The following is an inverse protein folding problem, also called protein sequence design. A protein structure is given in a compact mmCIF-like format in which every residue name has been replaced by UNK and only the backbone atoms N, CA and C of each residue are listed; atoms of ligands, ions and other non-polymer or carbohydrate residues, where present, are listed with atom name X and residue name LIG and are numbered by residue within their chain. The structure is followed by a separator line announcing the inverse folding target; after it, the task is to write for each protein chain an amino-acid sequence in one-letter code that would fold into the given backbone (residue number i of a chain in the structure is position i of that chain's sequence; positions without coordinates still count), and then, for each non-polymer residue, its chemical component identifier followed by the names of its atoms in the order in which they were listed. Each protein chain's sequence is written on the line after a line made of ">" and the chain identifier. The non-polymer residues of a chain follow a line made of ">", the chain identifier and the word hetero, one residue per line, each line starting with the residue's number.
data_IF_912058296556
#
_entry.id   IF_912058296556
#
_cell.length_a   1.000
_cell.length_b   1.000
_cell.length_c   1.000
_cell.angle_alpha   90.00
_cell.angle_beta   90.00
_cell.angle_gamma   90.00
#
_symmetry.space_group_name_H-M   'P 1'
#
loop_
_entity.id
_entity.type
_entity.pdbx_description
1 polymer ?
#
# COMPACT_ATOMS: atom_id res chain seq x y z
N UNK A 1 -1.69 0.48 14.81
CA UNK A 1 -2.17 -0.57 15.80
C UNK A 1 -3.27 -0.45 15.70
N UNK A 2 -4.68 -1.14 15.97
CA UNK A 2 -5.60 -1.07 16.16
C UNK A 2 -5.52 -1.95 17.40
N UNK A 3 -6.62 -1.71 18.57
CA UNK A 3 -6.38 -2.12 19.88
C UNK A 3 -6.72 -3.63 19.70
N UNK A 4 -7.11 -4.56 18.83
CA UNK A 4 -7.60 -5.72 18.53
C UNK A 4 -6.31 -6.36 18.21
N UNK A 5 -5.60 -5.61 17.52
CA UNK A 5 -4.56 -5.81 16.52
C UNK A 5 -3.12 -5.88 17.74
N UNK A 6 -3.37 -5.10 18.61
CA UNK A 6 -2.56 -4.86 19.71
C UNK A 6 -2.58 -5.58 21.17
N UNK A 7 -3.85 -5.94 20.96
CA UNK A 7 -4.14 -7.60 22.36
C UNK A 7 -4.00 -8.63 21.35
N UNK A 8 -4.11 -8.98 20.02
CA UNK A 8 -3.39 -9.99 19.65
C UNK A 8 -2.15 -10.45 19.83
N UNK A 9 -1.66 -9.21 18.99
CA UNK A 9 0.59 -9.29 19.55
C UNK A 9 0.83 -9.48 20.71
N UNK A 10 -0.07 -8.79 21.29
CA UNK A 10 0.84 -9.27 22.88
C UNK A 10 0.03 -10.75 23.30
N UNK A 11 -1.08 -11.29 22.90
CA UNK A 11 -1.24 -12.60 23.25
C UNK A 11 -0.66 -13.94 22.41
N UNK A 12 0.17 -13.61 21.30
CA UNK A 12 0.98 -14.23 20.40
C UNK A 12 2.19 -14.36 21.55
N UNK A 13 3.01 -13.17 21.24
CA UNK A 13 3.85 -13.07 21.97
C UNK A 13 4.18 -14.12 23.30
N UNK A 14 3.11 -14.15 24.03
CA UNK A 14 3.06 -14.78 25.52
C UNK A 14 2.88 -15.95 24.97
N UNK A 15 1.92 -16.23 24.13
CA UNK A 15 1.96 -18.46 23.42
C UNK A 15 3.45 -18.33 23.16
N UNK A 16 4.56 -18.03 22.46
CA UNK A 16 5.29 -17.71 22.11
C UNK A 16 6.77 -18.20 23.11
N UNK A 17 6.64 -17.20 24.21
CA UNK A 17 7.11 -17.08 25.26
C UNK A 17 6.94 -18.90 25.62
N UNK A 18 5.73 -19.00 26.48
CA UNK A 18 5.00 -20.04 27.17
C UNK A 18 5.81 -21.38 26.32
N UNK A 19 5.59 -21.30 24.83
CA UNK A 19 6.28 -22.75 24.30
C UNK A 19 7.39 -22.48 23.24
N UNK A 20 8.61 -21.19 23.82
CA UNK A 20 10.21 -21.65 23.09
C UNK A 20 10.78 -22.06 24.08
N UNK A 21 12.14 -22.16 23.47
CA UNK A 21 13.09 -22.60 24.46
C UNK A 21 13.47 -21.23 24.80
N UNK A 22 14.59 -21.04 25.59
CA UNK A 22 15.37 -19.63 25.77
C UNK A 22 15.63 -19.31 24.51
N UNK A 23 15.94 -17.60 24.98
CA UNK A 23 15.84 -16.91 23.94
C UNK A 23 17.44 -16.76 23.79
N UNK A 24 18.23 -16.26 23.16
CA UNK A 24 19.78 -16.27 22.93
C UNK A 24 19.88 -14.71 23.87
N UNK A 25 18.74 -13.95 24.59
CA UNK A 25 18.91 -13.24 25.06
C UNK A 25 18.62 -13.11 26.58
N UNK A 26 18.14 -13.99 26.99
CA UNK A 26 17.53 -15.00 28.13
C UNK A 26 19.37 -15.71 28.66
N UNK A 27 19.94 -16.64 27.65
CA UNK A 27 21.17 -17.08 27.49
C UNK A 27 22.37 -16.31 28.25
N UNK A 28 22.22 -14.59 27.36
CA UNK A 28 23.34 -14.30 27.61
C UNK A 28 23.05 -13.37 29.06
N UNK A 29 21.89 -13.18 29.53
CA UNK A 29 21.60 -12.76 30.81
C UNK A 29 22.29 -13.94 31.68
N UNK A 30 22.32 -15.14 31.52
CA UNK A 30 22.46 -16.23 32.30
C UNK A 30 24.28 -16.08 32.66
N UNK A 31 24.72 -15.93 31.15
CA UNK A 31 26.02 -15.74 30.72
C UNK A 31 26.92 -14.52 31.99
N UNK A 32 26.27 -13.24 31.63
CA UNK A 32 26.19 -12.14 32.23
C UNK A 32 26.45 -12.20 34.13
N UNK A 33 25.50 -13.33 34.20
CA UNK A 33 25.36 -13.13 35.99
C UNK A 33 26.83 -14.57 36.44
N UNK A 34 27.17 -15.13 35.57
CA UNK A 34 27.81 -16.39 35.56
C UNK A 34 29.31 -15.90 35.70
N UNK A 35 29.36 -14.95 34.74
CA UNK A 35 30.59 -13.92 34.60
C UNK A 35 30.87 -13.32 35.44
N UNK A 36 29.81 -11.95 35.83
CA UNK A 36 29.96 -11.45 37.47
C UNK A 36 30.31 -11.90 38.59
N UNK A 37 29.60 -13.20 38.95
CA UNK A 37 29.95 -13.71 39.88
C UNK A 37 31.24 -14.13 39.89
N UNK A 38 32.23 -14.80 38.80
CA UNK A 38 33.56 -15.23 38.44
C UNK A 38 34.27 -13.50 39.23
N UNK A 39 34.31 -12.79 38.06
CA UNK A 39 34.85 -11.18 38.82
C UNK A 39 34.83 -10.72 39.73
N UNK A 40 34.19 -11.53 40.98
CA UNK A 40 33.82 -11.11 41.81
C UNK A 40 35.03 -12.08 42.85
N UNK A 41 35.12 -13.11 42.36
CA UNK A 41 35.54 -14.40 42.97
C UNK A 41 37.56 -14.46 42.70
N UNK A 42 37.93 -13.88 41.97
CA UNK A 42 39.25 -13.99 41.07
C UNK A 42 39.83 -12.66 41.47
N UNK A 43 41.27 -12.74 41.33
CA UNK A 43 42.25 -11.77 41.35
C UNK A 43 42.69 -11.50 39.84
N UNK A 44 42.09 -10.44 39.66
CA UNK A 44 41.78 -9.88 37.89
C UNK A 44 43.09 -9.89 37.35
N UNK A 45 43.56 -10.81 36.46
CA UNK A 45 44.24 -10.41 35.35
C UNK A 45 44.23 -9.50 33.89
N UNK A 46 44.88 -8.88 33.31
CA UNK A 46 44.70 -8.05 32.57
C UNK A 46 44.01 -8.39 31.21
N UNK A 47 43.53 -9.72 31.30
CA UNK A 47 42.89 -10.51 29.68
C UNK A 47 41.33 -10.43 30.38
N UNK A 48 40.74 -10.85 31.70
CA UNK A 48 39.72 -10.55 32.14
C UNK A 48 38.93 -9.11 32.37
N UNK A 49 39.90 -8.06 32.08
CA UNK A 49 39.65 -6.75 32.54
C UNK A 49 39.18 -6.20 30.48
N UNK A 50 39.50 -6.93 29.81
CA UNK A 50 39.11 -6.29 28.29
C UNK A 50 37.82 -6.92 28.16
N UNK A 51 37.77 -8.79 29.07
CA UNK A 51 36.17 -9.64 28.10
C UNK A 51 35.31 -8.40 29.50
N UNK A 52 35.39 -7.72 30.41
CA UNK A 52 34.78 -7.18 31.51
C UNK A 52 33.97 -5.72 30.87
N UNK A 53 34.74 -5.12 29.61
CA UNK A 53 34.17 -4.04 28.65
C UNK A 53 33.38 -4.53 27.77
N UNK A 54 32.91 -5.85 27.40
CA UNK A 54 31.83 -5.86 26.72
C UNK A 54 30.15 -5.59 27.40
N UNK A 55 29.50 -5.04 26.65
CA UNK A 55 28.13 -4.62 27.14
C UNK A 55 27.52 -5.51 27.25
N UNK A 56 26.76 -5.49 28.51
CA UNK A 56 26.03 -6.56 29.10
C UNK A 56 24.36 -6.84 28.32
N UNK A 57 23.86 -7.52 28.38
CA UNK A 57 22.22 -8.49 28.04
C UNK A 57 21.46 -6.72 28.48
N UNK A 58 21.53 -6.97 29.53
CA UNK A 58 20.77 -5.71 30.72
C UNK A 58 21.01 -4.47 30.04
N UNK A 59 22.58 -3.76 29.94
CA UNK A 59 22.74 -2.54 29.32
C UNK A 59 22.37 -2.20 27.81
N UNK A 60 22.53 -3.09 26.76
CA UNK A 60 21.47 -3.37 25.79
C UNK A 60 20.10 -3.42 25.97
N UNK A 61 19.53 -4.08 27.03
CA UNK A 61 18.03 -3.80 26.63
C UNK A 61 17.71 -2.14 27.42
N UNK A 62 18.33 -2.02 27.94
CA UNK A 62 18.59 -0.48 28.56
C UNK A 62 18.55 0.59 28.06
N UNK A 63 20.21 0.69 26.53
CA UNK A 63 19.83 0.89 25.78
C UNK A 63 18.72 1.01 24.26
N UNK A 64 18.09 -0.08 24.37
CA UNK A 64 17.17 -0.08 23.54
C UNK A 64 15.73 0.19 24.08
N UNK A 65 15.47 0.73 25.14
CA UNK A 65 14.67 1.26 25.80
C UNK A 65 14.85 2.81 25.71
N UNK A 66 15.54 3.08 25.97
CA UNK A 66 15.85 4.69 25.61
C UNK A 66 16.09 5.06 24.10
N UNK A 67 16.83 4.20 23.39
CA UNK A 67 16.26 4.51 21.90
C UNK A 67 14.79 4.50 21.42
N UNK A 68 13.99 3.79 22.32
CA UNK A 68 12.65 3.55 21.69
C UNK A 68 11.45 4.44 22.31
N UNK A 69 12.74 5.42 23.46
CA UNK A 69 11.84 6.68 23.97
C UNK A 69 12.15 7.97 23.17
N UNK A 70 12.80 7.61 22.32
CA UNK A 70 13.47 8.57 21.25
C UNK A 70 12.89 8.53 20.38
N UNK A 71 12.13 7.63 20.24
CA UNK A 71 12.21 7.38 18.72
C UNK A 71 10.34 7.92 18.23
N UNK A 72 10.34 8.94 17.05
CA UNK A 72 9.52 9.51 17.08
C UNK A 72 8.57 8.78 15.81
N UNK A 73 7.54 7.97 15.73
CA UNK A 73 6.90 7.18 15.10
C UNK A 73 5.86 8.19 14.02
N UNK A 74 5.90 7.88 12.86
CA UNK A 74 5.46 8.86 12.10
C UNK A 74 3.80 8.66 11.91
N UNK A 75 3.10 9.72 11.85
CA UNK A 75 1.57 10.07 12.25
C UNK A 75 1.09 9.12 11.21
N UNK A 76 0.16 8.13 11.78
CA UNK A 76 -0.48 7.43 11.28
C UNK A 76 -1.53 8.25 10.23
N UNK A 77 -2.10 9.89 9.96
CA UNK A 77 -3.07 10.63 9.66
C UNK A 77 -1.95 11.53 8.88
N UNK A 78 -1.74 11.88 7.86
CA UNK A 78 -0.90 12.58 6.95
C UNK A 78 -1.30 14.09 6.58
N UNK A 79 -0.31 14.90 6.41
CA UNK A 79 -1.14 16.19 6.17
C UNK A 79 -1.92 16.36 4.97
N UNK A 80 -1.75 15.11 3.74
CA UNK A 80 -2.71 15.26 2.68
C UNK A 80 -4.38 14.49 3.33
N UNK A 81 -4.32 14.03 4.23
CA UNK A 81 -5.47 13.66 4.89
C UNK A 81 -6.13 14.83 5.94
N UNK A 82 -5.16 15.19 6.26
CA UNK A 82 -5.41 17.01 6.78
C UNK A 82 -6.09 17.85 6.09
N UNK A 83 -5.51 17.92 4.86
CA UNK A 83 -5.50 19.17 3.86
C UNK A 83 -6.70 18.94 2.91
N UNK A 84 -7.20 17.01 2.48
CA UNK A 84 -8.18 16.86 2.22
C UNK A 84 -7.47 16.18 0.56
N UNK A 85 -6.10 16.53 0.38
CA UNK A 85 -5.47 16.55 -0.86
C UNK A 85 -5.93 14.80 -1.31
N UNK A 86 -6.74 14.85 -2.05
CA UNK A 86 -7.10 13.46 -2.87
C UNK A 86 -6.30 13.22 -4.35
N UNK A 87 -4.73 14.09 -4.87
CA UNK A 87 -4.06 14.00 -5.70
C UNK A 87 -2.95 13.17 -5.33
N UNK A 88 -2.31 12.84 -4.10
CA UNK A 88 -1.29 12.16 -3.67
C UNK A 88 -1.75 11.15 -3.35
N UNK A 89 -0.80 9.85 -3.23
CA UNK A 89 -0.99 8.64 -2.63
C UNK A 89 -0.48 8.65 -1.51
N UNK A 90 -0.17 9.57 -0.81
CA UNK A 90 0.47 9.62 0.57
C UNK A 90 -0.60 9.84 1.45
N UNK A 91 -1.54 9.01 1.65
CA UNK A 91 -3.04 9.30 2.46
C UNK A 91 -3.62 8.56 2.55
N UNK A 92 -4.31 8.13 3.51
CA UNK A 92 -5.19 7.08 3.87
C UNK A 92 -4.53 5.99 3.94
N UNK A 93 -3.40 5.68 4.99
CA UNK A 93 -1.77 4.80 4.72
C UNK A 93 -2.64 3.27 5.57
N UNK A 94 -3.77 3.14 5.88
CA UNK A 94 -4.52 2.14 5.94
C UNK A 94 -5.28 1.52 5.60
N UNK A 95 -5.65 1.80 4.03
CA UNK A 95 -6.78 1.58 3.23
C UNK A 95 -5.95 1.19 1.54
N UNK A 96 -6.70 0.87 0.64
CA UNK A 96 -6.27 0.56 -0.46
C UNK A 96 -6.87 1.83 -1.03
N UNK A 97 -5.97 2.55 -1.96
CA UNK A 97 -6.42 3.59 -3.08
C UNK A 97 -6.62 3.52 -4.27
N UNK A 98 -7.56 3.88 -4.99
CA UNK A 98 -8.12 3.35 -6.65
C UNK A 98 -8.21 4.76 -7.38
N UNK A 99 -7.11 4.78 -8.51
CA UNK A 99 -7.10 5.82 -9.12
C UNK A 99 -8.51 5.94 -10.23
N UNK A 100 -8.90 7.47 -9.67
CA UNK A 100 -10.31 7.87 -10.87
C UNK A 100 -9.41 9.09 -11.67
N UNK A 101 -9.94 9.16 -12.99
CA UNK A 101 -9.67 10.31 -13.93
C UNK A 101 -10.78 10.63 -14.46
N UNK A 102 -10.92 12.24 -14.26
CA UNK A 102 -11.59 12.64 -15.13
C UNK A 102 -11.48 12.89 -16.25
N UNK A 103 -12.20 12.12 -17.24
CA UNK A 103 -12.06 12.15 -18.81
C UNK A 103 -13.21 12.40 -19.74
N UNK A 104 -12.52 12.68 -20.51
CA UNK A 104 -13.71 13.23 -21.56
C UNK A 104 -13.92 12.48 -22.76
N UNK A 105 -14.99 11.86 -22.63
CA UNK A 105 -15.74 10.82 -23.37
C UNK A 105 -17.00 11.48 -23.42
N UNK A 106 -16.82 11.91 -25.53
CA UNK A 106 -17.79 12.36 -26.06
C UNK A 106 -17.28 13.71 -25.99
N UNK A 107 -18.50 14.50 -25.30
CA UNK A 107 -18.11 16.58 -25.25
C UNK A 107 -18.49 16.53 -23.71
N UNK A 108 -18.55 15.00 -23.18
CA UNK A 108 -18.40 15.73 -21.41
C UNK A 108 -17.65 14.85 -20.71
N UNK A 109 -17.18 15.35 -19.47
CA UNK A 109 -16.25 15.34 -18.72
C UNK A 109 -16.70 13.97 -17.48
N UNK A 110 -16.78 12.80 -17.65
CA UNK A 110 -16.84 11.88 -16.38
C UNK A 110 -15.71 11.09 -15.98
N UNK A 111 -16.10 10.83 -14.37
CA UNK A 111 -14.82 10.24 -13.69
C UNK A 111 -15.15 8.73 -14.01
N UNK A 112 -13.94 8.17 -14.00
CA UNK A 112 -14.00 7.05 -14.79
C UNK A 112 -12.45 6.73 -14.49
N UNK A 113 -12.22 5.23 -14.75
CA UNK A 113 -10.74 4.59 -14.80
C UNK A 113 -10.32 5.24 -16.07
N UNK A 114 -8.85 5.44 -16.22
CA UNK A 114 -8.05 5.46 -17.18
C UNK A 114 -8.94 4.29 -18.39
N UNK A 115 -8.80 5.14 -19.04
CA UNK A 115 -9.43 4.30 -20.43
C UNK A 115 -8.82 4.51 -21.70
N UNK A 116 -9.01 3.70 -22.61
CA UNK A 116 -8.46 4.04 -24.42
C UNK A 116 -9.09 3.10 -25.07
N UNK A 117 -9.31 3.19 -26.26
CA UNK A 117 -9.76 2.14 -27.09
C UNK A 117 -8.62 1.00 -27.70
N UNK A 118 -8.93 -0.26 -27.61
CA UNK A 118 -7.89 -1.28 -28.49
C UNK A 118 -7.67 -0.85 -29.19
N UNK A 119 -6.24 -1.23 -29.98
CA UNK A 119 -5.74 -1.16 -31.31
C UNK A 119 -6.04 -2.54 -32.08
N UNK A 120 -5.94 -2.73 -33.10
CA UNK A 120 -5.25 -3.88 -33.89
C UNK A 120 -4.10 -4.34 -34.04
N UNK A 121 -3.60 -5.78 -33.32
CA UNK A 121 -2.38 -5.76 -33.37
C UNK A 121 -2.16 -6.00 -31.45
N UNK A 122 -2.79 -5.43 -30.68
CA UNK A 122 -2.64 -5.57 -29.15
C UNK A 122 -3.26 -6.51 -28.40
N UNK A 123 -2.39 -7.70 -27.54
CA UNK A 123 -3.27 -7.78 -26.47
C UNK A 123 -3.94 -7.02 -25.48
N UNK A 124 -5.22 -7.22 -24.97
CA UNK A 124 -5.71 -6.59 -23.86
C UNK A 124 -5.02 -6.11 -22.65
N UNK A 125 -4.05 -6.69 -22.40
CA UNK A 125 -2.82 -6.43 -21.29
C UNK A 125 -1.78 -5.07 -21.69
N UNK A 126 -0.98 -5.40 -23.02
CA UNK A 126 -0.61 -4.58 -23.74
C UNK A 126 -1.29 -2.77 -24.08
N UNK A 127 -2.73 -3.24 -24.03
CA UNK A 127 -3.40 -2.27 -24.13
C UNK A 127 -3.77 -1.08 -22.77
N UNK A 128 -3.78 -1.80 -21.73
CA UNK A 128 -3.73 -1.52 -20.71
C UNK A 128 -2.06 -0.58 -20.14
N UNK A 129 -1.22 -1.51 -20.33
CA UNK A 129 0.12 -0.90 -20.04
C UNK A 129 0.26 0.73 -21.03
N UNK A 130 -0.19 0.40 -22.17
CA UNK A 130 -0.09 1.79 -23.28
C UNK A 130 -0.85 2.32 -22.60
N UNK A 131 -2.33 2.62 -21.95
CA UNK A 131 -3.02 3.37 -21.39
C UNK A 131 -2.57 4.29 -20.37
N UNK A 132 -1.85 3.07 -19.36
CA UNK A 132 -1.13 3.87 -18.19
C UNK A 132 -0.25 5.05 -18.52
N UNK A 133 0.88 4.80 -19.81
CA UNK A 133 1.35 5.60 -20.11
C UNK A 133 1.26 6.70 -20.80
N UNK A 134 0.11 6.80 -21.56
CA UNK A 134 -0.63 7.79 -22.29
C UNK A 134 -1.37 8.68 -21.36
N UNK A 135 -2.07 8.09 -20.51
CA UNK A 135 -3.12 8.78 -19.70
C UNK A 135 -2.23 8.77 -18.34
N UNK A 136 -1.59 8.65 -17.73
CA UNK A 136 -1.56 9.12 -16.73
C UNK A 136 0.09 9.39 -16.44
N UNK A 137 1.07 9.34 -17.75
CA UNK A 137 2.55 9.73 -17.95
C UNK A 137 3.23 8.21 -17.38
N UNK A 138 4.28 8.40 -17.71
CA UNK A 138 5.51 7.68 -17.78
C UNK A 138 6.33 7.53 -15.76
N UNK A 139 6.20 8.40 -15.51
CA UNK A 139 6.59 8.39 -13.82
C UNK A 139 5.74 7.56 -12.93
N UNK A 140 4.33 7.03 -13.38
CA UNK A 140 3.75 6.17 -12.70
C UNK A 140 4.24 4.78 -12.75
N UNK A 141 4.95 3.93 -12.37
CA UNK A 141 5.29 2.64 -12.19
C UNK A 141 4.47 1.79 -12.12
N UNK A 142 4.03 1.45 -13.07
CA UNK A 142 2.41 0.09 -12.73
C UNK A 142 2.68 -1.00 -12.50
N UNK A 143 2.69 -2.14 -12.21
CA UNK A 143 2.48 -3.57 -12.42
C UNK A 143 0.86 -3.81 -12.81
N UNK A 144 0.99 -4.72 -13.78
CA UNK A 144 -0.73 -4.78 -14.68
C UNK A 144 -0.47 -6.38 -14.15
N UNK A 145 -1.68 -7.04 -13.26
CA UNK A 145 -1.75 -8.25 -12.93
C UNK A 145 -2.49 -8.96 -13.19
N UNK A 146 -1.42 -10.08 -14.16
CA UNK A 146 -2.33 -11.33 -14.90
C UNK A 146 -2.64 -10.91 -16.49
N UNK A 147 -3.51 -11.49 -17.19
CA UNK A 147 -3.66 -11.57 -18.38
C UNK A 147 -5.28 -11.49 -18.84
N UNK A 148 -5.92 -12.05 -18.19
CA UNK A 148 -7.24 -11.82 -18.32
C UNK A 148 -7.76 -10.54 -17.63
N UNK A 149 -9.05 -10.33 -18.26
CA UNK A 149 -9.75 -8.37 -17.40
C UNK A 149 -10.22 -9.94 -16.23
N UNK A 150 -10.60 -8.58 -14.85
CA UNK A 150 -11.17 -8.87 -13.90
C UNK A 150 -12.92 -8.68 -13.81
N UNK A 151 -12.89 -7.55 -14.77
CA UNK A 151 -14.23 -7.58 -15.12
C UNK A 151 -14.83 -6.42 -16.20
N UNK A 152 -16.17 -6.61 -16.72
CA UNK A 152 -16.31 -5.60 -17.81
C UNK A 152 -17.54 -4.57 -17.35
N UNK A 153 -18.06 -3.15 -18.30
CA UNK A 153 -18.55 -2.63 -18.32
C UNK A 153 -19.30 -2.50 -19.79
N UNK A 154 -20.63 -2.87 -19.99
CA UNK A 154 -21.40 -2.74 -21.02
C UNK A 154 -22.32 -0.94 -20.91
N UNK A 155 -21.36 -0.46 -22.30
CA UNK A 155 -22.28 0.86 -22.46
C UNK A 155 -23.24 0.78 -23.89
N UNK A 156 -24.20 0.91 -24.11
CA UNK A 156 -25.32 1.39 -24.78
C UNK A 156 -25.27 2.99 -25.48
N UNK A 157 -24.48 3.04 -26.75
CA UNK A 157 -24.64 4.62 -27.16
C UNK A 157 -26.67 5.04 -27.10
N UNK A 158 -26.48 6.13 -27.00
CA UNK A 158 -27.48 6.90 -27.19
C UNK A 158 -27.73 6.73 -29.25
N UNK A 159 -29.06 6.73 -29.42
CA UNK A 159 -29.57 6.73 -30.65
C UNK A 159 -28.27 7.77 -31.60
N UNK A 160 -28.23 8.91 -30.99
CA UNK A 160 -27.86 9.64 -32.16
C UNK A 160 -26.74 9.77 -32.24
N UNK A 161 -25.64 8.80 -31.28
CA UNK A 161 -24.20 8.54 -31.71
C UNK A 161 -23.69 7.20 -32.11
N UNK A 162 -24.75 6.43 -32.73
CA UNK A 162 -24.88 5.21 -32.99
C UNK A 162 -24.11 5.49 -34.40
N UNK A 163 -23.36 6.08 -34.74
CA UNK A 163 -22.48 6.21 -36.27
C UNK A 163 -21.70 5.29 -36.31
N UNK A 164 -21.51 4.61 -38.35
CA UNK A 164 -20.46 3.59 -38.36
C UNK A 164 -20.61 2.16 -38.21
N UNK A 165 -22.25 1.99 -37.78
CA UNK A 165 -21.83 0.43 -37.32
C UNK A 165 -21.95 0.09 -35.45
N UNK A 166 -21.31 1.05 -34.45
CA UNK A 166 -21.37 0.54 -33.33
C UNK A 166 -22.23 0.81 -32.61
N UNK A 167 -23.03 0.09 -31.83
CA UNK A 167 -24.05 0.34 -31.04
C UNK A 167 -23.66 0.65 -29.34
N UNK A 168 -22.49 0.27 -29.20
CA UNK A 168 -21.81 1.20 -28.31
C UNK A 168 -20.39 0.18 -27.90
N UNK A 169 -20.54 0.31 -26.45
CA UNK A 169 -18.53 0.08 -26.12
C UNK A 169 -18.87 -1.27 -24.99
N UNK A 170 -17.92 -2.02 -25.15
CA UNK A 170 -17.48 -2.75 -23.56
C UNK A 170 -16.57 -3.04 -23.48
N UNK A 171 -16.10 -2.20 -21.97
CA UNK A 171 -14.97 -1.73 -21.01
C UNK A 171 -14.96 -3.27 -20.89
N UNK A 172 -13.05 -3.35 -20.80
CA UNK A 172 -12.72 -4.61 -19.89
C UNK A 172 -11.88 -3.86 -18.78
N UNK A 173 -11.65 -4.28 -17.42
CA UNK A 173 -11.45 -3.96 -16.00
C UNK A 173 -10.01 -4.56 -16.11
N UNK A 174 -8.90 -4.24 -15.52
CA UNK A 174 -7.85 -4.90 -15.17
C UNK A 174 -7.22 -4.39 -13.85
N UNK A 175 -6.42 -5.07 -13.12
CA UNK A 175 -6.43 -4.52 -12.07
C UNK A 175 -4.79 -4.18 -12.05
N UNK A 176 -3.78 -3.01 -11.69
CA UNK A 176 -2.97 -2.73 -11.42
C UNK A 176 -2.41 -2.00 -10.57
N UNK A 177 -0.83 -2.57 -10.25
CA UNK A 177 -0.81 -2.14 -8.51
C UNK A 177 0.38 -1.23 -9.11
N UNK A 178 0.34 -0.03 -8.39
CA UNK A 178 1.46 0.82 -8.29
C UNK A 178 3.26 0.04 -7.71
N UNK A 179 3.63 0.55 -8.09
CA UNK A 179 5.27 -0.21 -7.56
C UNK A 179 6.30 0.96 -7.29
N UNK A 180 6.09 2.26 -8.13
CA UNK A 180 6.42 3.62 -7.67
C UNK A 180 6.55 4.51 -5.90
N UNK A 181 7.40 4.91 -5.77
CA UNK A 181 7.38 5.43 -4.61
C UNK A 181 6.43 6.73 -3.94
N UNK A 182 6.34 7.38 -5.55
CA UNK A 182 5.74 8.98 -5.45
C UNK A 182 4.43 8.76 -6.59
N UNK A 183 3.87 7.93 -7.19
CA UNK A 183 2.66 7.80 -7.61
C UNK A 183 2.15 9.20 -8.29
N UNK A 184 2.50 9.74 -8.46
CA UNK A 184 2.71 10.98 -9.22
C UNK A 184 2.01 10.67 -10.58
N UNK A 185 1.09 11.06 -10.86
CA UNK A 185 -0.42 11.39 -12.31
C UNK A 185 0.52 12.47 -13.03
N UNK A 186 1.04 12.36 -14.63
CA UNK A 186 1.22 12.92 -15.43
C UNK A 186 -0.32 13.28 -16.29
N UNK A 187 -1.13 13.47 -16.04
CA UNK A 187 -2.78 13.65 -17.09
C UNK A 187 -2.52 14.29 -18.41
N UNK A 188 -3.12 13.21 -19.27
CA UNK A 188 -2.75 13.18 -20.93
C UNK A 188 -3.59 14.34 -20.73
N UNK A 189 -3.68 14.58 -22.28
CA UNK A 189 -4.61 15.79 -22.99
C UNK A 189 -5.85 15.94 -22.63
N UNK A 190 -6.83 14.53 -22.45
CA UNK A 190 -8.39 14.08 -22.26
C UNK A 190 -8.53 13.94 -20.85
N UNK A 191 -7.51 14.59 -20.43
CA UNK A 191 -8.01 13.74 -18.95
C UNK A 191 -7.02 15.89 -18.12
N UNK A 192 -9.02 15.77 -17.70
CA UNK A 192 -8.64 17.27 -16.78
C UNK A 192 -8.56 17.13 -15.49
N UNK A 193 -8.73 16.06 -14.58
CA UNK A 193 -8.32 15.92 -12.97
C UNK A 193 -8.34 14.13 -12.81
N UNK A 194 -7.26 14.20 -11.80
CA UNK A 194 -7.27 12.67 -11.09
C UNK A 194 -7.48 12.95 -9.84
N UNK A 195 -7.57 11.51 -9.01
CA UNK A 195 -7.86 11.45 -7.63
C UNK A 195 -8.03 10.28 -6.93
N UNK A 196 -7.22 9.87 -6.62
CA UNK A 196 -7.02 8.67 -5.52
C UNK A 196 -7.71 8.44 -4.18
N UNK A 197 -8.96 7.44 -4.52
CA UNK A 197 -10.17 7.58 -3.63
C UNK A 197 -9.70 6.32 -3.18
N UNK A 198 -10.68 6.06 -2.07
CA UNK A 198 -10.72 4.72 -1.10
C UNK A 198 -12.23 4.14 -1.67
N UNK A 199 -12.24 2.91 -1.38
CA UNK A 199 -13.74 2.33 -2.23
C UNK A 199 -14.73 2.79 -1.62
N UNK A 200 -15.22 3.16 -0.21
CA UNK A 200 -16.19 4.02 0.58
C UNK A 200 -16.32 5.44 -0.64
N UNK A 201 -15.07 6.14 -0.58
CA UNK A 201 -15.37 7.37 -1.60
C UNK A 201 -15.37 7.55 -2.56
N UNK A 202 -15.52 5.77 -3.40
CA UNK A 202 -15.94 5.90 -5.18
C UNK A 202 -17.71 5.92 -5.49
N UNK A 203 -18.50 5.74 -4.03
CA UNK A 203 -19.90 5.50 -4.34
C UNK A 203 -20.20 7.37 -3.93
N UNK A 204 -21.41 7.77 -5.13
CA UNK A 204 -21.17 9.69 -5.43
C UNK A 204 -20.70 9.94 -6.91
N UNK A 205 -19.33 9.32 -7.15
CA UNK A 205 -18.17 10.08 -7.86
C UNK A 205 -18.66 8.99 -9.45
N UNK A 206 -19.05 7.83 -9.14
CA UNK A 206 -18.86 7.22 -10.19
C UNK A 206 -20.38 6.73 -10.70
N UNK A 207 -20.86 6.82 -12.13
CA UNK A 207 -21.75 6.59 -12.44
C UNK A 207 -22.62 5.53 -12.23
N UNK A 208 -23.94 5.24 -10.87
CA UNK A 208 -24.61 4.44 -10.62
C UNK A 208 -24.45 3.09 -11.17
N UNK A 209 -24.79 2.53 -13.14
CA UNK A 209 -24.72 1.60 -13.67
C UNK A 209 -23.09 1.48 -13.82
N UNK A 210 -21.93 2.15 -13.95
CA UNK A 210 -20.36 1.45 -13.43
C UNK A 210 -20.05 0.98 -12.11
N UNK A 211 -20.57 1.93 -11.38
CA UNK A 211 -20.66 1.77 -9.71
C UNK A 211 -20.48 -0.03 -9.31
N UNK A 212 -21.88 0.13 -10.26
CA UNK A 212 -22.45 -1.73 -10.12
C UNK A 212 -21.41 -2.71 -10.55
N UNK A 213 -20.96 -1.99 -11.21
CA UNK A 213 -20.09 -3.36 -12.62
C UNK A 213 -18.10 -3.19 -11.89
N UNK A 214 -17.74 -2.17 -11.34
CA UNK A 214 -16.81 -1.76 -10.28
C UNK A 214 -16.70 -2.37 -9.20
N UNK A 215 -17.94 -2.67 -8.07
CA UNK A 215 -18.28 -3.31 -7.37
C UNK A 215 -18.12 -4.81 -7.23
N UNK A 216 -18.40 -5.43 -8.41
CA UNK A 216 -18.16 -7.00 -8.49
C UNK A 216 -16.58 -7.66 -8.34
N UNK A 217 -16.06 -6.67 -8.79
CA UNK A 217 -14.15 -7.27 -8.36
C UNK A 217 -13.58 -6.10 -7.59
N UNK A 218 -13.73 -4.70 -7.49
CA UNK A 218 -13.06 -4.12 -6.22
C UNK A 218 -14.03 -4.54 -4.65
N UNK A 219 -12.87 -5.35 -4.19
CA UNK A 219 -13.57 -5.65 -3.03
C UNK A 219 -13.41 -4.71 -1.45
N UNK A 220 -14.17 -4.30 -1.20
CA UNK A 220 -13.78 -2.88 -0.26
C UNK A 220 -12.94 -3.56 0.98
N UNK A 221 -12.05 -2.83 1.56
CA UNK A 221 -11.08 -3.01 2.80
C UNK A 221 -12.44 -3.20 4.04
N UNK A 222 -12.67 -4.11 4.62
CA UNK A 222 -13.06 -4.05 5.87
C UNK A 222 -11.99 -4.09 6.86
#
# INVERSE_FOLDING_TARGET
>A
MTPIEEEYSKLITKLEIDHSLKSNHELRLEQDVIRTELLKSSDLDDADLEESSQQTALEYEDACVEELKTFNFAPRVTEADQTGNLQTLNRALDRALVLLVKQKLGDEYQWVFPQSPWIPGETLRQTCERIIKEKCGTNLKVKVLGNAPCGFYKYKYPKQLRSEGFIGAKVFFYKAQVTGVTGEVQPGSDIAEHQWLTHNQLDGKLKSSYAKSVAMFLVSDQ
#
